data_IF_708544184472
#
_entry.id   IF_708544184472
#
_cell.length_a   1.000
_cell.length_b   1.000
_cell.length_c   1.000
_cell.angle_alpha   90.00
_cell.angle_beta   90.00
_cell.angle_gamma   90.00
#
_symmetry.space_group_name_H-M   'P 1'
#
loop_
_entity.id
_entity.type
_entity.pdbx_description
1 polymer ?
#
# COMPACT_ATOMS: atom_id res chain seq x y z
N UNK A 1 21.06 -14.32 -14.43
CA UNK A 1 20.48 -13.82 -13.23
C UNK A 1 19.02 -13.97 -13.70
N UNK A 2 18.44 -15.43 -12.99
CA UNK A 2 16.67 -15.81 -12.84
C UNK A 2 15.66 -14.90 -12.67
N UNK A 3 15.40 -14.00 -12.62
CA UNK A 3 14.34 -13.57 -12.33
C UNK A 3 12.97 -14.42 -12.01
N UNK A 4 12.58 -14.74 -10.78
CA UNK A 4 11.77 -15.21 -10.23
C UNK A 4 10.55 -14.71 -10.83
N UNK A 5 9.13 -15.49 -11.05
CA UNK A 5 8.25 -14.39 -11.36
C UNK A 5 7.67 -13.57 -10.03
N UNK A 6 6.89 -12.41 -10.42
CA UNK A 6 6.89 -11.70 -9.41
C UNK A 6 5.65 -12.24 -8.78
N UNK A 7 5.29 -12.47 -7.79
CA UNK A 7 4.03 -12.76 -6.79
C UNK A 7 3.24 -11.81 -6.17
N UNK A 8 1.93 -11.73 -6.77
CA UNK A 8 0.99 -11.08 -6.52
C UNK A 8 0.58 -10.83 -5.28
N UNK A 9 0.59 -9.59 -4.42
CA UNK A 9 0.11 -9.23 -3.30
C UNK A 9 -1.01 -8.25 -3.19
N UNK A 10 -2.18 -8.60 -2.62
CA UNK A 10 -3.36 -7.88 -1.95
C UNK A 10 -3.26 -6.79 -1.11
N UNK A 11 -3.38 -6.00 -1.18
CA UNK A 11 -3.28 -4.44 -0.80
C UNK A 11 -4.36 -3.47 -0.90
N UNK A 12 -4.79 -2.80 0.47
CA UNK A 12 -5.97 -1.89 0.74
C UNK A 12 -5.31 -0.53 -0.16
N UNK A 13 -6.23 0.48 -0.74
CA UNK A 13 -5.39 1.36 -1.53
C UNK A 13 -6.72 2.50 -1.62
N UNK A 14 -6.82 3.40 -2.25
CA UNK A 14 -7.13 4.42 -2.33
C UNK A 14 -6.85 5.25 -3.50
N UNK A 15 -7.59 5.50 -4.61
CA UNK A 15 -7.53 5.97 -5.93
C UNK A 15 -8.11 7.37 -6.05
N UNK A 16 -8.70 7.94 -4.90
CA UNK A 16 -9.63 9.28 -4.70
C UNK A 16 -9.19 9.43 -3.12
N UNK A 17 -9.39 10.73 -3.01
CA UNK A 17 -9.79 11.30 -1.53
C UNK A 17 -11.34 11.18 -1.08
N UNK A 18 -11.73 10.81 0.15
CA UNK A 18 -12.87 10.66 0.92
C UNK A 18 -13.04 9.93 1.77
N UNK A 19 -14.49 9.38 2.10
CA UNK A 19 -13.78 8.61 3.34
C UNK A 19 -14.13 6.79 2.77
N UNK A 20 -14.75 6.28 4.14
CA UNK A 20 -14.15 4.79 4.10
C UNK A 20 -14.32 3.81 2.71
N UNK A 21 -15.32 4.65 1.91
CA UNK A 21 -16.34 4.29 0.50
C UNK A 21 -14.65 3.85 -0.48
N UNK A 22 -13.94 4.67 -0.32
CA UNK A 22 -13.10 4.87 -1.61
C UNK A 22 -11.94 3.68 -1.39
N UNK A 23 -12.14 2.88 -0.18
CA UNK A 23 -11.10 1.82 -0.23
C UNK A 23 -11.39 0.63 -0.74
N UNK A 24 -10.30 0.25 -1.83
CA UNK A 24 -10.37 -0.60 -2.55
C UNK A 24 -9.71 -1.63 -2.16
N UNK A 25 -9.54 -3.09 -2.55
CA UNK A 25 -8.26 -4.02 -2.45
C UNK A 25 -7.43 -4.51 -3.98
N UNK A 26 -6.86 -3.78 -3.90
CA UNK A 26 -6.02 -4.03 -5.53
C UNK A 26 -5.15 -4.99 -5.33
N UNK A 27 -4.89 -6.10 -6.48
CA UNK A 27 -3.47 -7.07 -6.87
C UNK A 27 -2.78 -6.71 -7.21
N UNK A 28 -1.66 -6.06 -6.20
CA UNK A 28 -0.09 -5.59 -6.91
C UNK A 28 1.02 -6.84 -7.23
N UNK A 29 1.81 -6.22 -8.12
CA UNK A 29 3.11 -7.01 -8.52
C UNK A 29 4.09 -7.01 -7.06
N UNK A 30 4.48 -8.09 -6.31
CA UNK A 30 5.15 -7.55 -5.71
C UNK A 30 6.74 -6.91 -6.26
N UNK A 31 6.91 -5.65 -5.37
CA UNK A 31 8.06 -4.67 -5.44
C UNK A 31 9.59 -5.63 -5.86
N UNK A 32 10.57 -5.23 -6.07
CA UNK A 32 11.88 -5.79 -6.47
C UNK A 32 12.28 -4.93 -4.99
N UNK A 33 13.16 -6.05 -3.91
CA UNK A 33 13.93 -5.56 -3.07
C UNK A 33 15.52 -5.28 -3.57
N UNK A 34 15.65 -3.75 -2.67
CA UNK A 34 17.65 -3.96 -2.84
C UNK A 34 17.62 -5.06 -1.87
N UNK A 35 19.12 -4.78 -1.49
CA UNK A 35 19.88 -5.82 -0.31
C UNK A 35 19.62 -5.35 1.25
N UNK A 36 19.51 -4.60 1.40
CA UNK A 36 19.03 -3.89 3.08
C UNK A 36 17.57 -4.16 3.01
N UNK A 37 17.14 -4.23 2.17
CA UNK A 37 15.01 -4.11 2.29
C UNK A 37 15.05 -5.64 2.61
N UNK A 38 13.83 -5.62 3.78
CA UNK A 38 13.02 -7.22 3.83
C UNK A 38 11.74 -6.91 3.95
N UNK A 39 11.04 -7.93 3.25
CA UNK A 39 9.92 -8.21 3.39
C UNK A 39 9.21 -9.16 4.01
N UNK A 40 8.28 -8.86 4.72
CA UNK A 40 7.45 -8.90 5.84
C UNK A 40 6.23 -9.72 4.63
N UNK A 41 5.69 -10.75 5.09
CA UNK A 41 4.17 -11.60 5.30
C UNK A 41 3.50 -11.10 6.31
N UNK A 42 2.78 -9.73 6.04
CA UNK A 42 1.64 -8.97 6.88
C UNK A 42 0.22 -10.13 7.51
N UNK A 43 0.43 -10.61 8.41
CA UNK A 43 -0.54 -11.43 8.88
C UNK A 43 -1.74 -10.50 9.45
N UNK A 44 -1.38 -9.45 10.42
CA UNK A 44 -2.42 -8.48 10.93
C UNK A 44 -1.69 -7.14 10.53
N UNK A 45 -2.57 -6.14 10.74
CA UNK A 45 -2.31 -4.47 10.85
C UNK A 45 -3.25 -3.73 11.56
N UNK A 46 -2.72 -2.95 12.43
CA UNK A 46 -3.79 -1.83 12.84
C UNK A 46 -4.10 -0.83 12.44
N UNK A 47 -5.13 -0.28 12.78
CA UNK A 47 -5.40 1.13 12.03
C UNK A 47 -5.29 2.19 12.84
N UNK A 48 -4.49 3.53 12.44
CA UNK A 48 -4.28 4.72 12.86
C UNK A 48 -5.09 5.62 13.05
N UNK A 49 -5.19 6.93 13.39
CA UNK A 49 -6.28 8.10 12.87
C UNK A 49 -5.56 8.48 12.19
N UNK A 50 -4.12 8.18 11.74
CA UNK A 50 -3.28 8.82 10.56
C UNK A 50 -4.29 8.39 9.12
N UNK A 51 -4.28 6.79 9.16
CA UNK A 51 -4.60 6.35 7.81
C UNK A 51 -5.82 6.87 7.60
N UNK A 52 -6.95 7.53 8.49
CA UNK A 52 -7.79 8.27 7.73
C UNK A 52 -7.43 9.45 7.64
N UNK A 53 -6.70 10.14 8.23
CA UNK A 53 -6.39 11.73 7.99
C UNK A 53 -5.45 11.98 6.23
N UNK A 54 -4.87 10.49 5.94
CA UNK A 54 -4.13 10.93 4.97
C UNK A 54 -4.96 10.48 3.71
N UNK A 55 -6.37 9.10 3.80
CA UNK A 55 -7.30 9.05 2.70
C UNK A 55 -8.01 10.19 2.46
N UNK A 56 -8.87 11.44 3.43
CA UNK A 56 -9.40 12.26 3.34
C UNK A 56 -8.76 13.88 2.82
N UNK A 57 -7.54 13.69 2.97
CA UNK A 57 -6.63 14.62 2.29
C UNK A 57 -6.15 15.42 3.16
N UNK A 58 -5.82 14.85 4.62
CA UNK A 58 -6.04 16.07 5.86
C UNK A 58 -3.99 16.36 5.69
N UNK A 59 -3.38 15.13 5.14
CA UNK A 59 -1.90 14.96 5.07
C UNK A 59 -1.69 14.90 3.54
N UNK A 60 -1.12 15.94 2.60
CA UNK A 60 -0.55 15.73 1.50
C UNK A 60 0.80 15.38 1.42
N UNK A 61 0.30 13.50 0.66
CA UNK A 61 1.61 12.91 0.67
C UNK A 61 1.37 12.17 0.08
N UNK A 62 2.48 11.64 -1.27
CA UNK A 62 2.70 10.95 -2.01
C UNK A 62 1.34 10.99 -3.42
N UNK A 63 1.15 10.01 -4.10
CA UNK A 63 0.23 10.13 -5.66
C UNK A 63 -0.43 9.40 -5.64
N UNK A 64 -1.93 9.19 -6.03
CA UNK A 64 -3.17 8.48 -6.21
C UNK A 64 -2.35 8.05 -6.96
N UNK A 65 -3.07 6.16 -7.18
CA UNK A 65 -3.43 5.60 -6.04
C UNK A 65 -2.62 5.39 -4.82
N UNK A 66 -3.17 5.70 -4.42
CA UNK A 66 -1.95 6.10 -2.54
C UNK A 66 -1.50 4.03 -2.56
N UNK A 67 -0.06 4.72 -2.19
CA UNK A 67 0.55 2.86 -1.71
C UNK A 67 1.39 3.44 -0.64
N UNK A 68 1.35 2.66 0.58
CA UNK A 68 2.47 3.19 1.07
C UNK A 68 3.71 1.91 1.05
N UNK A 69 4.66 2.06 -0.03
CA UNK A 69 5.84 2.34 0.21
C UNK A 69 6.60 2.45 1.13
N UNK A 70 6.17 1.76 2.50
CA UNK A 70 7.37 1.18 3.96
C UNK A 70 8.97 0.62 3.24
#
# INVERSE_FOLDING_TARGET
>A
MHKSPRKLIRTVRFHELGGPEVLTIDSLASPSLQATDVRIAVKVFRLNRADAMFRRGHYRRGRLPFTNRL
#
